data_IF_964977785538
#
_entry.id   IF_964977785538
#
_cell.length_a   1.000
_cell.length_b   1.000
_cell.length_c   1.000
_cell.angle_alpha   90.00
_cell.angle_beta   90.00
_cell.angle_gamma   90.00
#
_symmetry.space_group_name_H-M   'P 1'
#
loop_
_entity.id
_entity.type
_entity.pdbx_description
1 polymer ?
#
# COMPACT_ATOMS: atom_id res chain seq x y z
N UNK A 1 0.95 -20.36 3.26
CA UNK A 1 -0.26 -19.54 2.66
C UNK A 1 0.39 -18.27 1.72
N UNK A 2 -0.01 -17.75 0.73
CA UNK A 2 0.36 -16.59 0.33
C UNK A 2 -0.43 -15.42 1.05
N UNK A 3 0.29 -14.39 1.15
CA UNK A 3 -0.07 -12.80 1.68
C UNK A 3 -1.17 -12.14 0.83
N UNK A 4 -2.18 -11.42 1.26
CA UNK A 4 -2.70 -10.81 0.72
C UNK A 4 -2.49 -9.10 0.39
N UNK A 5 -2.49 -8.55 -0.32
CA UNK A 5 -2.50 -7.37 -0.51
C UNK A 5 -3.41 -6.74 -1.44
N UNK A 6 -4.05 -5.20 -0.99
CA UNK A 6 -5.13 -4.61 -1.09
C UNK A 6 -4.84 -3.85 -2.18
N UNK A 7 -5.11 -3.45 -3.17
CA UNK A 7 -4.79 -2.27 -4.38
C UNK A 7 -6.36 -1.43 -4.19
N UNK A 8 -5.29 0.05 -3.85
CA UNK A 8 -6.44 0.82 -5.02
C UNK A 8 -5.84 1.63 -5.72
N UNK A 9 -6.98 1.44 -6.57
CA UNK A 9 -6.13 2.04 -8.06
C UNK A 9 -7.22 2.34 -8.88
N UNK A 10 -7.84 3.79 -9.63
CA UNK A 10 -8.78 3.91 -10.22
C UNK A 10 -8.52 4.05 -11.91
N UNK A 11 -7.34 3.45 -12.02
CA UNK A 11 -7.11 3.28 -13.68
C UNK A 11 -7.37 1.89 -13.43
N UNK A 12 -8.35 0.87 -14.15
CA UNK A 12 -8.48 -0.27 -14.59
C UNK A 12 -6.87 -1.21 -15.04
N UNK A 13 -6.63 -0.30 -16.03
CA UNK A 13 -5.17 -0.81 -16.69
C UNK A 13 -4.19 -1.08 -15.56
N UNK A 14 -3.60 0.18 -14.99
CA UNK A 14 -2.85 0.52 -14.41
C UNK A 14 -2.86 -0.66 -12.91
N UNK A 15 -4.16 -0.97 -12.35
CA UNK A 15 -4.61 -1.61 -11.28
C UNK A 15 -4.46 -2.93 -11.76
N UNK A 16 -4.46 -3.68 -12.71
CA UNK A 16 -4.01 -5.10 -13.70
C UNK A 16 -2.43 -5.27 -13.22
N UNK A 17 -2.25 -4.27 -13.80
CA UNK A 17 -0.29 -4.12 -14.53
C UNK A 17 -0.07 -4.60 -13.29
N UNK A 18 -0.65 -3.88 -11.73
CA UNK A 18 0.03 -3.52 -10.44
C UNK A 18 -0.19 -5.20 -9.75
N UNK A 19 -1.48 -5.64 -10.19
CA UNK A 19 -1.96 -6.71 -9.70
C UNK A 19 -0.84 -8.23 -10.07
N UNK A 20 -0.52 -8.25 -11.40
CA UNK A 20 0.60 -9.03 -11.94
C UNK A 20 1.52 -8.78 -11.27
N UNK A 21 2.04 -7.71 -10.68
CA UNK A 21 2.99 -7.89 -10.12
C UNK A 21 3.43 -8.42 -9.11
N UNK A 22 2.26 -7.92 -7.97
CA UNK A 22 2.04 -8.82 -6.59
C UNK A 22 1.64 -10.06 -6.64
N UNK A 23 1.30 -10.51 -7.36
CA UNK A 23 0.81 -11.97 -7.97
C UNK A 23 2.29 -13.05 -8.13
N UNK A 24 3.15 -12.25 -9.02
CA UNK A 24 4.30 -12.46 -9.63
C UNK A 24 5.42 -12.83 -8.37
N UNK A 25 4.98 -11.75 -7.26
CA UNK A 25 5.69 -11.61 -5.87
C UNK A 25 5.31 -12.54 -5.16
N UNK A 26 4.47 -13.56 -5.24
CA UNK A 26 3.77 -14.52 -4.20
C UNK A 26 2.53 -14.20 -3.44
N UNK A 27 1.80 -12.77 -4.14
CA UNK A 27 0.25 -12.29 -3.78
C UNK A 27 -0.54 -12.79 -3.91
N UNK A 28 -1.70 -12.78 -3.26
CA UNK A 28 -2.87 -12.75 -3.69
C UNK A 28 -3.94 -10.77 -3.90
N UNK A 29 -4.01 -10.88 -4.94
CA UNK A 29 -4.27 -9.31 -4.97
C UNK A 29 -5.57 -8.68 -5.28
N UNK A 30 -6.43 -8.52 -4.58
CA UNK A 30 -7.51 -7.48 -4.64
C UNK A 30 -7.36 -6.10 -4.74
N UNK A 31 -8.15 -5.84 -6.12
CA UNK A 31 -7.99 -4.15 -6.37
C UNK A 31 -9.13 -3.87 -6.42
N UNK A 32 -9.32 -2.42 -5.99
CA UNK A 32 -10.86 -1.85 -5.93
C UNK A 32 -10.36 -0.31 -6.83
N UNK A 33 -11.40 0.23 -6.78
CA UNK A 33 -11.15 1.94 -7.79
C UNK A 33 -11.66 2.59 -6.92
N UNK A 34 -12.22 2.83 -5.68
CA UNK A 34 -12.22 3.44 -4.47
C UNK A 34 -12.39 3.18 -3.56
N UNK A 35 -12.44 4.08 -2.59
CA UNK A 35 -12.45 4.46 -1.23
C UNK A 35 -13.35 3.79 -0.50
N UNK A 36 -14.54 3.61 -0.70
CA UNK A 36 -15.59 3.11 -0.21
C UNK A 36 -15.63 1.63 -0.25
N UNK A 37 -15.10 0.83 -1.49
CA UNK A 37 -15.11 -0.61 -1.61
C UNK A 37 -13.60 -1.05 -1.10
N UNK A 38 -12.68 0.01 -0.88
CA UNK A 38 -11.35 -0.44 -0.12
C UNK A 38 -11.47 -0.90 1.29
N UNK A 39 -12.79 0.04 1.60
CA UNK A 39 -12.75 0.17 3.08
C UNK A 39 -13.97 -1.57 3.63
N UNK A 40 -14.84 -1.45 2.43
CA UNK A 40 -15.46 -2.59 2.34
C UNK A 40 -14.69 -3.87 2.46
N UNK A 41 -13.81 -4.24 1.73
CA UNK A 41 -12.88 -5.11 1.43
C UNK A 41 -11.58 -5.25 2.90
N UNK A 42 -11.97 -4.26 3.52
CA UNK A 42 -11.16 -4.12 4.75
C UNK A 42 -11.96 -4.66 6.01
N UNK A 43 -13.33 -4.60 6.22
CA UNK A 43 -14.49 -5.23 6.64
C UNK A 43 -14.43 -6.39 6.80
N UNK A 44 -14.78 -6.98 5.09
CA UNK A 44 -14.77 -8.52 5.21
C UNK A 44 -13.44 -9.40 4.88
N UNK A 45 -12.19 -8.91 4.91
CA UNK A 45 -11.33 -9.80 5.36
C UNK A 45 -10.31 -9.28 5.04
N UNK A 46 -9.18 -10.18 5.82
CA UNK A 46 -7.68 -9.37 6.75
C UNK A 46 -6.65 -9.26 5.47
N UNK A 47 -5.74 -8.15 5.21
CA UNK A 47 -4.84 -8.15 4.42
C UNK A 47 -3.72 -7.84 5.14
N UNK A 48 -2.30 -8.21 4.50
CA UNK A 48 -0.93 -8.06 4.92
C UNK A 48 -0.19 -7.14 4.44
N UNK A 49 -1.04 -6.06 3.63
CA UNK A 49 -0.53 -4.81 3.04
C UNK A 49 -1.65 -4.50 2.05
N UNK A 50 -1.55 -2.54 2.71
CA UNK A 50 -2.71 -2.29 1.55
C UNK A 50 -1.79 -1.37 0.61
N UNK A 51 -2.01 -1.34 -0.81
CA UNK A 51 -1.21 -0.31 -1.86
C UNK A 51 -2.39 0.41 -2.33
N UNK A 52 -2.13 1.74 -1.36
CA UNK A 52 -2.75 3.09 -2.09
C UNK A 52 -2.23 3.71 -2.88
N UNK A 53 -3.30 4.36 -4.40
CA UNK A 53 -2.72 5.74 -4.75
C UNK A 53 -2.88 6.84 -4.10
N UNK A 54 -2.07 8.06 -4.09
CA UNK A 54 -1.68 8.90 -3.69
C UNK A 54 -3.45 9.74 -3.89
N UNK A 55 -3.58 9.70 -5.36
CA UNK A 55 -4.80 10.68 -5.81
C UNK A 55 -5.99 9.49 -6.25
N UNK A 56 -6.83 9.60 -5.72
CA UNK A 56 -8.12 8.83 -6.58
C UNK A 56 -8.93 9.99 -6.53
N UNK A 57 -9.42 10.44 -7.74
CA UNK A 57 -10.72 11.10 -7.53
C UNK A 57 -10.90 12.27 -7.51
N UNK A 58 -8.81 12.58 -7.46
CA UNK A 58 -8.56 14.45 -7.55
C UNK A 58 -8.74 14.47 -5.60
N UNK A 59 -8.72 13.07 -5.00
CA UNK A 59 -8.85 13.36 -3.67
C UNK A 59 -7.44 12.93 -3.05
N UNK A 60 -6.78 13.63 -2.27
CA UNK A 60 -5.52 12.89 -1.43
C UNK A 60 -5.76 11.42 -0.44
N UNK A 61 -5.58 10.79 -0.77
CA UNK A 61 -5.31 9.45 0.22
C UNK A 61 -5.04 9.43 1.57
N UNK A 62 -3.78 10.18 1.06
CA UNK A 62 -2.98 10.52 2.79
C UNK A 62 -3.80 11.23 3.77
N UNK A 63 -4.90 12.00 3.48
CA UNK A 63 -5.78 12.30 4.40
C UNK A 63 -6.91 11.71 4.82
N UNK A 64 -7.06 10.67 4.45
CA UNK A 64 -7.98 9.45 4.83
C UNK A 64 -7.44 8.33 5.19
N UNK A 65 -5.78 8.24 5.85
CA UNK A 65 -4.93 7.10 6.37
C UNK A 65 -5.61 6.92 7.85
N UNK A 66 -6.32 7.48 8.35
CA UNK A 66 -7.24 7.28 9.74
C UNK A 66 -8.38 6.28 9.58
N UNK A 67 -9.11 6.15 8.65
CA UNK A 67 -10.11 4.89 8.75
C UNK A 67 -9.64 4.10 8.03
N UNK A 68 -8.29 4.39 7.12
CA UNK A 68 -8.09 2.88 6.88
C UNK A 68 -7.27 2.07 7.74
N UNK A 69 -6.94 2.98 8.82
CA UNK A 69 -5.95 2.32 10.06
C UNK A 69 -6.67 1.67 11.27
N UNK A 70 -7.66 2.46 11.12
CA UNK A 70 -9.21 2.35 12.20
C UNK A 70 -9.65 0.42 11.88
N UNK A 71 -9.55 0.34 10.62
CA UNK A 71 -9.91 -1.42 9.82
C UNK A 71 -8.86 -2.07 9.96
N UNK A 72 -7.63 -1.47 9.50
CA UNK A 72 -6.50 -2.81 9.78
C UNK A 72 -5.12 -1.64 10.02
N UNK A 73 -5.39 -1.59 11.70
CA UNK A 73 -4.58 -0.98 12.71
C UNK A 73 -2.60 -1.63 12.39
N UNK A 74 -2.91 -2.59 12.23
CA UNK A 74 -1.04 -2.81 12.08
C UNK A 74 -0.57 -3.43 10.70
N UNK A 75 -1.36 -3.27 9.80
CA UNK A 75 -1.44 -3.54 8.32
C UNK A 75 -0.39 -2.77 7.59
N UNK A 76 1.04 -3.05 7.26
CA UNK A 76 1.23 -1.90 6.45
C UNK A 76 1.30 -1.00 5.40
N UNK A 77 1.42 0.28 4.60
CA UNK A 77 0.93 0.47 3.73
C UNK A 77 1.82 1.57 2.82
N UNK A 78 1.43 0.53 1.91
CA UNK A 78 2.45 1.62 0.70
C UNK A 78 1.81 2.50 -0.15
N UNK A 79 2.05 3.50 -0.19
CA UNK A 79 1.50 4.94 -1.13
C UNK A 79 2.10 4.67 -2.21
N UNK A 80 1.82 4.98 -3.43
CA UNK A 80 2.03 4.83 -5.22
C UNK A 80 1.71 6.50 -5.18
N UNK A 81 2.94 7.17 -5.10
CA UNK A 81 2.83 8.34 -5.91
C UNK A 81 3.24 8.86 -7.16
N UNK A 82 2.43 9.59 -8.23
CA UNK A 82 2.52 9.86 -9.61
C UNK A 82 3.65 10.57 -9.06
N UNK A 83 4.76 9.69 -10.44
CA UNK A 83 5.76 10.10 -10.74
C UNK A 83 6.11 11.40 -11.79
N UNK A 84 5.95 12.62 -10.84
CA UNK A 84 5.71 13.82 -11.70
C UNK A 84 7.51 14.69 -12.13
N UNK A 85 8.21 14.25 -12.84
CA UNK A 85 9.24 14.43 -13.87
C UNK A 85 9.11 15.85 -13.93
N UNK A 86 8.01 16.48 -14.37
CA UNK A 86 7.44 17.65 -14.88
C UNK A 86 7.15 18.70 -13.46
N UNK A 87 7.36 18.15 -12.50
CA UNK A 87 6.56 19.14 -11.27
C UNK A 87 7.51 18.34 -9.86
N UNK A 88 8.71 18.83 -9.91
CA UNK A 88 9.75 18.18 -8.15
C UNK A 88 9.25 18.94 -7.31
N UNK A 89 8.58 19.89 -6.99
CA UNK A 89 8.28 20.18 -6.13
C UNK A 89 6.35 19.68 -5.37
N UNK A 90 5.56 19.51 -6.60
CA UNK A 90 4.74 18.55 -6.49
C UNK A 90 5.59 17.16 -5.34
N UNK A 91 6.14 16.49 -6.00
CA UNK A 91 6.62 15.11 -5.65
C UNK A 91 7.66 15.24 -4.46
N UNK A 92 7.80 16.09 -4.12
CA UNK A 92 8.66 16.56 -2.74
C UNK A 92 7.34 16.78 -1.61
N UNK A 93 6.70 17.74 -1.85
CA UNK A 93 5.27 17.85 -1.15
C UNK A 93 4.83 16.35 -0.21
N UNK A 94 4.50 15.54 -1.66
CA UNK A 94 3.95 14.44 -1.72
C UNK A 94 4.83 13.34 -0.56
N UNK A 95 5.94 13.06 -1.12
CA UNK A 95 6.86 12.81 0.15
C UNK A 95 6.98 12.93 1.52
N UNK A 96 6.60 14.38 1.46
CA UNK A 96 7.10 15.28 3.17
C UNK A 96 5.78 14.62 3.12
N UNK A 97 4.34 14.90 3.21
CA UNK A 97 2.85 14.93 3.82
C UNK A 97 3.11 12.86 3.99
N UNK A 98 3.55 12.19 2.66
CA UNK A 98 3.87 10.57 3.09
C UNK A 98 4.42 10.43 4.77
N UNK A 99 5.64 10.61 5.33
CA UNK A 99 6.60 11.07 5.73
C UNK A 99 5.70 11.48 7.05
N UNK A 100 5.28 12.37 7.07
CA UNK A 100 4.17 12.97 8.30
C UNK A 100 3.15 12.22 8.67
N UNK A 101 2.44 11.46 7.83
CA UNK A 101 1.60 10.01 7.68
C UNK A 101 1.80 9.37 8.73
N UNK A 102 3.46 8.77 8.40
CA UNK A 102 3.91 7.77 8.76
C UNK A 102 3.47 6.68 7.86
N UNK A 103 3.64 6.75 6.88
CA UNK A 103 3.62 5.66 5.74
C UNK A 103 5.09 4.83 5.62
N UNK A 104 5.07 3.85 5.66
CA UNK A 104 5.94 2.75 6.04
C UNK A 104 6.91 2.51 3.90
N UNK A 105 6.14 2.47 3.16
CA UNK A 105 6.57 2.11 1.77
C UNK A 105 5.99 3.39 0.99
N UNK A 106 7.05 3.47 -0.14
CA UNK A 106 6.38 5.06 -0.97
C UNK A 106 6.74 3.99 -2.40
N UNK A 107 5.88 3.89 -3.68
CA UNK A 107 6.26 3.27 -4.99
C UNK A 107 6.71 4.44 -5.72
N UNK A 108 6.95 4.97 -6.29
CA UNK A 108 6.83 6.38 -7.12
C UNK A 108 6.42 5.48 -8.73
N UNK A 109 5.41 6.13 -9.10
CA UNK A 109 5.02 5.77 -10.33
C UNK A 109 6.14 6.52 -11.44
N UNK A 110 6.62 5.86 -12.25
CA UNK A 110 6.25 4.61 -12.92
C UNK A 110 7.18 3.80 -11.94
N UNK A 111 7.06 2.43 -12.15
CA UNK A 111 7.68 1.53 -11.31
C UNK A 111 7.37 0.00 -11.50
N UNK A 112 8.91 -0.83 -11.26
CA UNK A 112 8.75 -1.61 -11.98
C UNK A 112 8.46 -3.03 -10.84
N UNK A 113 8.64 -4.47 -11.49
CA UNK A 113 8.52 -5.38 -10.74
C UNK A 113 9.81 -5.59 -9.73
N UNK A 114 10.74 -5.30 -9.84
CA UNK A 114 11.87 -4.89 -8.59
C UNK A 114 11.60 -4.03 -7.77
N UNK A 115 10.73 -3.13 -7.71
CA UNK A 115 10.48 -2.52 -6.17
C UNK A 115 8.92 -3.04 -6.05
N UNK A 116 8.27 -3.42 -6.57
CA UNK A 116 7.66 -4.26 -5.69
C UNK A 116 8.30 -5.30 -4.89
N UNK A 117 9.19 -5.95 -5.79
CA UNK A 117 9.48 -7.34 -4.85
C UNK A 117 10.32 -6.72 -3.86
N UNK A 118 11.07 -5.62 -3.90
CA UNK A 118 11.63 -4.52 -2.89
C UNK A 118 10.36 -4.69 -1.44
N UNK A 119 9.98 -4.05 -1.97
CA UNK A 119 8.27 -3.87 -0.91
C UNK A 119 8.05 -5.00 -0.30
N UNK A 120 7.60 -6.05 -1.21
CA UNK A 120 7.41 -7.66 -0.63
C UNK A 120 8.55 -7.82 0.83
N UNK A 121 9.78 -7.65 -0.35
CA UNK A 121 10.44 -8.16 1.01
C UNK A 121 10.63 -7.40 2.47
N UNK A 122 10.31 -6.11 2.11
CA UNK A 122 10.23 -5.26 3.06
C UNK A 122 9.05 -5.87 4.55
N UNK A 123 7.79 -5.57 3.81
CA UNK A 123 6.87 -6.69 4.36
C UNK A 123 6.79 -7.93 4.85
N UNK A 124 7.47 -8.65 4.61
CA UNK A 124 8.26 -9.54 4.88
C UNK A 124 9.03 -9.68 6.14
N UNK A 125 9.51 -8.78 6.30
CA UNK A 125 10.52 -8.61 7.37
C UNK A 125 9.95 -7.39 8.51
N UNK A 126 8.49 -6.81 7.92
CA UNK A 126 7.96 -6.31 9.14
C UNK A 126 7.12 -7.12 10.15
N UNK A 127 6.53 -8.27 9.22
CA UNK A 127 5.66 -9.57 9.74
C UNK A 127 6.55 -10.00 10.90
N UNK A 128 7.96 -10.66 9.86
CA UNK A 128 8.68 -11.46 10.80
C UNK A 128 8.89 -10.70 12.38
N UNK A 129 9.25 -9.35 12.15
CA UNK A 129 9.39 -8.55 13.52
C UNK A 129 8.18 -8.88 14.38
N UNK A 130 7.32 -8.05 13.73
CA UNK A 130 5.68 -8.68 14.83
C UNK A 130 5.71 -9.68 15.20
N UNK A 131 6.05 -10.89 14.18
CA UNK A 131 5.45 -12.19 15.00
C UNK A 131 6.90 -12.74 16.41
N UNK A 132 7.87 -12.12 15.92
CA UNK A 132 8.92 -11.85 16.78
C UNK A 132 8.67 -11.60 17.97
N UNK A 133 8.43 -10.48 18.49
CA UNK A 133 7.85 -9.49 19.23
C UNK A 133 6.94 -9.87 20.24
N UNK A 134 5.62 -10.86 19.08
CA UNK A 134 4.65 -10.97 20.13
C UNK A 134 4.97 -12.73 20.80
N UNK A 135 6.24 -13.45 20.03
CA UNK A 135 6.56 -14.49 21.14
C UNK A 135 7.73 -14.38 22.15
N UNK A 136 8.30 -13.05 21.96
CA UNK A 136 8.93 -12.53 23.22
C UNK A 136 8.28 -11.91 24.17
N UNK A 137 6.78 -11.59 24.13
CA UNK A 137 6.29 -11.18 25.23
C UNK A 137 5.40 -12.39 25.74
N UNK A 138 5.45 -13.37 25.13
CA UNK A 138 4.56 -14.57 25.35
C UNK A 138 5.03 -15.50 26.35
N UNK A 139 6.58 -15.16 26.05
CA UNK A 139 7.64 -16.08 26.83
C UNK A 139 7.67 -15.55 28.28
#
# INVERSE_FOLDING_TARGET
MARQVLILEDSRTQAIIISKMFQRAGYEAVCVTDMADALDQLRAQTFDLLVLDVFIESHNTLDDLEAYRELAPNVPIAIMTAGQINNPDASAAALNKARRARVKFLLPKPFYFDDVKQVCGDVDAYWAQENAGVVAVAQ
#
